data_IF_038336751194
#
_entry.id   IF_038336751194
#
_cell.length_a   1.000
_cell.length_b   1.000
_cell.length_c   1.000
_cell.angle_alpha   90.00
_cell.angle_beta   90.00
_cell.angle_gamma   90.00
#
_symmetry.space_group_name_H-M   'P 1'
#
loop_
_entity.id
_entity.type
_entity.pdbx_description
1 polymer ?
#
# COMPACT_ATOMS: atom_id res chain seq x y z
N UNK A 1 21.73 -8.21 -21.45
CA UNK A 1 20.48 -7.27 -21.71
C UNK A 1 20.24 -6.02 -22.53
N UNK A 2 21.03 -4.85 -22.04
CA UNK A 2 21.14 -4.02 -22.71
C UNK A 2 21.50 -3.57 -24.36
N UNK A 3 22.61 -4.42 -24.32
CA UNK A 3 23.11 -4.55 -25.48
C UNK A 3 22.41 -5.27 -26.94
N UNK A 4 21.32 -6.19 -26.20
CA UNK A 4 20.61 -6.74 -26.90
C UNK A 4 19.49 -6.33 -27.46
N UNK A 5 18.73 -5.49 -26.47
CA UNK A 5 17.61 -4.31 -26.83
C UNK A 5 18.44 -3.00 -27.93
N UNK A 6 19.25 -2.64 -27.33
CA UNK A 6 20.05 -1.17 -28.75
C UNK A 6 19.87 -1.92 -29.91
N UNK A 7 20.45 -3.54 -29.88
CA UNK A 7 20.50 -4.56 -31.41
C UNK A 7 18.72 -4.50 -31.96
N UNK A 8 18.12 -4.94 -30.86
CA UNK A 8 16.45 -4.91 -31.55
C UNK A 8 15.79 -3.72 -31.87
N UNK A 9 16.17 -2.42 -31.01
CA UNK A 9 15.95 -1.42 -31.31
C UNK A 9 16.11 -1.15 -32.76
N UNK A 10 17.70 -0.75 -33.07
CA UNK A 10 17.91 -0.47 -34.04
C UNK A 10 16.94 -0.98 -35.54
N UNK A 11 17.06 -2.70 -34.76
CA UNK A 11 16.11 -3.22 -36.31
C UNK A 11 14.51 -2.81 -35.99
N UNK A 12 13.83 -1.78 -35.23
CA UNK A 12 12.54 -1.58 -34.85
C UNK A 12 11.86 -2.53 -34.02
N UNK A 13 12.16 -3.38 -33.99
CA UNK A 13 11.93 -4.39 -33.21
C UNK A 13 11.64 -4.32 -31.73
N UNK A 14 9.74 -4.56 -31.05
CA UNK A 14 9.68 -3.94 -29.64
C UNK A 14 10.44 -4.74 -28.22
N UNK A 15 10.64 -4.05 -26.95
CA UNK A 15 11.02 -4.57 -26.46
C UNK A 15 10.99 -6.08 -25.55
N UNK A 16 11.73 -6.77 -25.13
CA UNK A 16 11.35 -7.87 -24.29
C UNK A 16 11.54 -8.44 -23.16
N UNK A 17 10.85 -9.10 -22.36
CA UNK A 17 11.04 -9.34 -20.97
C UNK A 17 11.78 -10.16 -20.97
N UNK A 18 13.18 -10.24 -20.28
CA UNK A 18 13.95 -11.49 -19.61
C UNK A 18 13.83 -11.97 -18.26
N UNK A 19 13.66 -12.99 -18.27
CA UNK A 19 13.28 -13.36 -17.28
C UNK A 19 12.05 -12.87 -16.30
N UNK A 20 11.09 -12.76 -16.97
CA UNK A 20 10.18 -11.95 -16.38
C UNK A 20 9.96 -9.91 -15.88
N UNK A 21 11.55 -9.86 -16.32
CA UNK A 21 11.73 -8.66 -15.91
C UNK A 21 11.84 -7.68 -17.39
N UNK A 22 11.53 -6.49 -17.45
CA UNK A 22 12.07 -5.66 -18.51
C UNK A 22 13.41 -4.70 -18.37
N UNK A 23 14.04 -4.49 -19.53
CA UNK A 23 15.38 -3.88 -19.54
C UNK A 23 15.24 -2.20 -19.17
N UNK A 24 16.18 -1.73 -17.95
CA UNK A 24 15.98 0.06 -17.77
C UNK A 24 18.00 -0.01 -18.29
N UNK A 25 17.74 1.48 -17.83
CA UNK A 25 19.06 2.02 -18.33
C UNK A 25 19.56 2.90 -16.62
N UNK A 26 20.12 1.78 -16.06
CA UNK A 26 21.13 1.98 -15.28
C UNK A 26 22.09 3.38 -14.79
N UNK A 27 21.35 3.90 -13.60
CA UNK A 27 22.05 4.60 -13.40
C UNK A 27 23.11 4.83 -12.21
N UNK A 28 24.45 5.20 -12.87
CA UNK A 28 25.35 4.91 -11.10
C UNK A 28 25.11 6.09 -10.19
N UNK A 29 24.73 6.04 -9.39
CA UNK A 29 24.87 7.17 -8.72
C UNK A 29 26.32 7.38 -7.15
N UNK A 30 26.84 8.30 -7.17
CA UNK A 30 28.19 8.16 -6.08
C UNK A 30 28.99 7.19 -6.61
N UNK A 31 29.47 6.43 -7.90
CA UNK A 31 30.10 5.84 -7.93
C UNK A 31 30.40 4.16 -7.53
N UNK A 32 29.91 4.29 -6.98
CA UNK A 32 29.54 3.01 -5.94
C UNK A 32 28.05 2.49 -5.80
N UNK A 33 26.79 3.23 -6.26
CA UNK A 33 25.40 1.94 -6.11
C UNK A 33 25.18 2.70 -7.54
N UNK A 34 24.75 1.19 -8.27
CA UNK A 34 24.07 0.78 -10.04
C UNK A 34 22.59 0.89 -9.38
N UNK A 35 22.21 2.00 -10.01
CA UNK A 35 20.99 2.09 -9.32
C UNK A 35 19.88 1.17 -10.74
N UNK A 36 18.72 0.90 -10.53
CA UNK A 36 18.29 -0.93 -11.14
C UNK A 36 16.81 0.02 -12.30
N UNK A 37 16.46 0.61 -11.03
CA UNK A 37 14.98 1.79 -11.32
C UNK A 37 15.22 3.07 -11.45
N UNK A 38 15.87 3.84 -11.30
CA UNK A 38 15.84 4.90 -10.44
C UNK A 38 14.57 5.57 -10.25
N UNK A 39 13.38 5.61 -10.86
CA UNK A 39 12.29 6.25 -10.91
C UNK A 39 11.34 5.39 -10.16
N UNK A 40 11.38 4.28 -10.05
CA UNK A 40 10.52 3.07 -9.33
C UNK A 40 11.11 3.47 -7.60
N UNK A 41 12.84 3.52 -7.53
CA UNK A 41 13.16 3.62 -6.14
C UNK A 41 12.78 5.22 -5.62
N UNK A 42 13.11 6.21 -6.34
CA UNK A 42 12.50 7.77 -5.99
C UNK A 42 10.96 7.62 -5.68
N UNK A 43 9.84 6.87 -6.12
CA UNK A 43 8.80 6.97 -5.95
C UNK A 43 8.53 6.52 -4.92
N UNK A 44 9.13 5.43 -4.92
CA UNK A 44 8.77 4.51 -3.66
C UNK A 44 9.29 4.74 -2.21
N UNK A 45 10.28 5.71 -2.68
CA UNK A 45 10.87 6.36 -1.04
C UNK A 45 9.88 8.22 -0.69
N UNK A 46 9.13 8.11 -1.93
CA UNK A 46 8.57 9.26 -1.39
C UNK A 46 6.73 9.14 -0.79
N UNK A 47 6.33 7.88 -1.76
CA UNK A 47 5.42 6.92 -0.73
C UNK A 47 5.50 6.58 0.51
N UNK A 48 7.11 6.60 0.66
CA UNK A 48 7.29 6.56 2.35
C UNK A 48 6.64 7.24 2.95
N UNK A 49 7.90 8.68 2.58
CA UNK A 49 7.48 9.76 3.08
C UNK A 49 5.56 10.22 3.24
N UNK A 50 5.01 10.56 2.34
CA UNK A 50 3.73 10.45 2.12
C UNK A 50 3.35 9.43 3.90
N UNK A 51 3.31 8.12 3.73
CA UNK A 51 2.95 7.54 4.53
C UNK A 51 3.51 8.14 6.10
N UNK A 52 4.91 8.43 6.32
CA UNK A 52 5.31 8.98 7.18
C UNK A 52 4.41 10.25 8.02
N UNK A 53 4.05 11.11 6.43
CA UNK A 53 3.55 12.70 7.09
C UNK A 53 2.40 12.09 7.46
N UNK A 54 1.24 11.49 6.63
CA UNK A 54 0.17 11.21 6.72
C UNK A 54 0.25 10.58 8.24
N UNK A 55 0.68 9.77 8.50
CA UNK A 55 0.74 8.70 10.15
C UNK A 55 1.55 10.17 11.33
N UNK A 56 2.20 10.80 10.97
CA UNK A 56 2.74 11.82 11.92
C UNK A 56 1.60 12.88 12.24
N UNK A 57 0.90 12.76 11.31
CA UNK A 57 -0.29 14.14 11.12
C UNK A 57 -2.04 13.45 11.55
N UNK A 58 -1.90 12.05 11.78
CA UNK A 58 -2.76 10.95 12.66
C UNK A 58 -2.22 11.34 13.70
N UNK A 59 -1.26 11.09 14.36
CA UNK A 59 -0.76 10.69 15.52
C UNK A 59 -1.21 11.86 16.26
N UNK A 60 -0.42 13.31 15.73
CA UNK A 60 -0.56 14.18 16.24
C UNK A 60 -2.19 14.77 16.68
N UNK A 61 -2.76 15.01 15.28
CA UNK A 61 -4.27 14.43 15.95
C UNK A 61 -4.93 14.30 17.26
N UNK A 62 -5.30 12.33 17.25
CA UNK A 62 -5.35 12.00 17.99
C UNK A 62 -5.05 12.08 19.41
N UNK A 63 -3.93 12.47 19.41
CA UNK A 63 -3.12 12.43 20.85
C UNK A 63 -3.22 14.15 21.73
N UNK A 64 -2.94 15.09 20.53
CA UNK A 64 -3.00 16.60 21.40
C UNK A 64 -4.00 17.11 20.64
N UNK A 65 -4.93 17.01 19.70
CA UNK A 65 -5.71 18.35 19.12
C UNK A 65 -7.48 17.60 19.47
N UNK A 66 -7.55 16.18 19.51
CA UNK A 66 -8.85 15.36 19.96
C UNK A 66 -9.27 14.89 20.94
N UNK A 67 -10.64 15.77 21.75
CA UNK A 67 -10.74 15.19 22.85
C UNK A 67 -10.31 13.79 23.49
N UNK A 68 -9.58 13.66 24.50
CA UNK A 68 -9.80 12.40 24.96
C UNK A 68 -10.49 12.29 26.45
N UNK A 69 -11.03 10.73 26.36
CA UNK A 69 -11.98 10.26 27.60
C UNK A 69 -10.88 10.44 28.58
N UNK A 70 -12.22 11.43 29.74
CA UNK A 70 -11.74 11.75 30.93
C UNK A 70 -11.14 10.72 32.32
N UNK A 71 -11.81 9.63 32.07
CA UNK A 71 -11.36 8.67 33.14
C UNK A 71 -9.99 7.58 32.43
N UNK A 72 -9.57 7.63 31.39
CA UNK A 72 -8.73 6.57 30.99
C UNK A 72 -7.79 7.41 30.33
N UNK A 73 -7.74 8.37 29.87
CA UNK A 73 -7.15 9.50 29.21
C UNK A 73 -6.59 9.25 27.42
N UNK A 74 -7.68 7.83 26.96
CA UNK A 74 -7.27 7.41 25.38
C UNK A 74 -8.21 8.30 25.22
N UNK A 75 -7.76 8.33 23.66
CA UNK A 75 -8.49 8.74 22.21
C UNK A 75 -10.30 7.94 21.91
N UNK A 76 -10.87 9.08 22.33
CA UNK A 76 -11.97 8.12 21.82
C UNK A 76 -12.77 7.37 19.98
N UNK A 77 -11.63 7.39 19.48
CA UNK A 77 -11.11 6.94 18.05
C UNK A 77 -10.79 4.94 18.01
N UNK A 78 -12.11 4.40 18.46
CA UNK A 78 -12.13 3.12 18.54
C UNK A 78 -10.98 2.69 17.85
N UNK A 79 -10.71 2.82 16.44
CA UNK A 79 -9.85 2.21 15.37
C UNK A 79 -8.10 2.47 15.44
N UNK A 80 -7.70 3.97 16.44
CA UNK A 80 -6.41 4.43 16.49
C UNK A 80 -5.58 3.47 16.21
N UNK A 81 -4.98 2.48 17.60
CA UNK A 81 -4.28 1.07 17.40
C UNK A 81 -4.26 0.84 16.05
N UNK A 82 -5.53 0.84 15.52
CA UNK A 82 -5.07 -0.66 13.90
C UNK A 82 -4.78 0.55 12.65
N UNK A 83 -4.71 1.74 12.93
CA UNK A 83 -4.01 2.91 11.74
C UNK A 83 -2.79 3.23 12.34
N UNK A 84 -2.00 3.04 13.49
CA UNK A 84 -0.60 2.83 13.83
C UNK A 84 -0.01 1.80 13.44
N UNK A 85 -0.73 0.27 13.41
CA UNK A 85 -0.11 -0.86 13.13
C UNK A 85 -0.32 -0.67 11.23
N UNK A 86 -1.13 -0.60 10.37
CA UNK A 86 -1.20 0.17 9.39
C UNK A 86 0.00 1.12 9.02
N UNK A 87 0.18 2.13 9.90
CA UNK A 87 1.59 3.28 9.47
C UNK A 87 2.48 2.07 9.06
N UNK A 88 2.53 1.40 10.20
CA UNK A 88 4.28 0.89 10.32
C UNK A 88 4.57 -0.15 9.02
N UNK A 89 3.40 -1.02 9.32
CA UNK A 89 3.40 -2.20 8.05
C UNK A 89 3.35 -0.59 6.23
N UNK A 90 3.00 -0.17 6.55
CA UNK A 90 3.06 0.92 4.95
C UNK A 90 4.44 1.29 5.11
N UNK A 91 5.12 1.84 5.79
CA UNK A 91 6.14 2.53 5.65
C UNK A 91 7.31 1.66 5.64
N UNK A 92 6.95 -0.19 6.53
CA UNK A 92 8.08 -0.64 5.98
C UNK A 92 7.88 -1.56 4.60
N UNK A 93 6.76 -1.72 3.58
CA UNK A 93 6.48 -2.40 2.55
C UNK A 93 7.41 -1.26 1.40
N UNK A 94 6.87 0.35 1.70
CA UNK A 94 7.87 1.14 0.81
C UNK A 94 9.02 0.97 1.23
N UNK A 95 9.93 0.97 2.03
CA UNK A 95 10.96 1.08 2.47
C UNK A 95 11.82 -0.24 1.58
N UNK A 96 11.25 -1.49 1.83
CA UNK A 96 11.48 -2.77 1.05
C UNK A 96 11.31 -2.51 -0.85
N UNK A 97 10.65 -1.89 -0.88
CA UNK A 97 10.24 -1.34 -2.17
C UNK A 97 11.24 -0.59 -2.42
N UNK A 98 11.64 0.49 -2.15
CA UNK A 98 12.81 1.82 -2.30
C UNK A 98 14.08 0.49 -2.64
N UNK A 99 14.74 -0.25 -1.57
CA UNK A 99 15.81 -1.12 -1.95
C UNK A 99 15.89 -1.96 -2.49
N UNK A 100 14.93 -2.83 -3.19
CA UNK A 100 14.43 -3.45 -4.48
C UNK A 100 14.85 -2.54 -5.30
N UNK A 101 14.03 -1.92 -5.45
CA UNK A 101 14.20 -1.24 -7.22
C UNK A 101 16.11 -0.54 -7.19
N UNK A 102 16.46 -0.78 -6.00
CA UNK A 102 18.07 -0.12 -5.97
C UNK A 102 18.31 -0.69 -6.41
N UNK A 103 18.45 -2.25 -5.79
CA UNK A 103 19.44 -3.48 -5.97
C UNK A 103 18.59 -4.79 -5.82
N UNK A 104 18.23 -5.23 -6.64
CA UNK A 104 17.21 -6.58 -7.31
C UNK A 104 18.29 -7.46 -6.93
N UNK A 105 18.36 -8.02 -5.55
CA UNK A 105 18.89 -9.69 -5.15
C UNK A 105 17.38 -10.64 -4.39
N UNK A 106 17.64 -11.56 -4.83
CA UNK A 106 16.97 -12.65 -4.05
C UNK A 106 15.92 -11.99 -2.66
N UNK A 107 17.12 -11.72 -1.56
CA UNK A 107 16.59 -11.47 -0.61
C UNK A 107 15.76 -10.01 -0.60
N UNK A 108 16.18 -8.93 -1.57
CA UNK A 108 15.25 -7.70 -1.71
C UNK A 108 14.29 -8.05 -1.95
N UNK A 109 13.96 -8.97 -3.10
CA UNK A 109 12.91 -9.34 -3.49
C UNK A 109 12.18 -10.14 -3.04
N UNK A 110 12.08 -10.95 -2.13
CA UNK A 110 11.88 -11.73 -1.14
C UNK A 110 11.01 -10.59 0.03
N UNK A 111 11.62 -10.01 0.59
CA UNK A 111 11.21 -8.77 1.65
C UNK A 111 10.04 -8.06 1.04
N UNK A 112 10.66 -7.42 -0.10
CA UNK A 112 9.63 -6.36 -1.04
C UNK A 112 8.18 -7.06 -0.90
N UNK A 113 8.07 -8.86 -1.72
CA UNK A 113 7.19 -8.78 -2.08
C UNK A 113 6.05 -9.36 -0.75
N UNK A 114 7.02 -10.31 0.42
CA UNK A 114 6.42 -10.34 1.98
C UNK A 114 6.06 -8.59 2.28
N UNK A 115 6.38 -8.14 2.34
CA UNK A 115 5.80 -6.45 2.88
C UNK A 115 4.64 -5.94 2.21
N UNK A 116 4.72 -6.23 0.84
CA UNK A 116 3.41 -6.29 0.33
C UNK A 116 2.31 -7.10 0.36
N UNK A 117 2.68 -8.01 0.74
CA UNK A 117 1.41 -9.24 0.79
C UNK A 117 1.13 -8.67 2.33
N UNK A 118 2.04 -8.31 3.19
CA UNK A 118 1.77 -8.28 4.74
C UNK A 118 0.74 -6.95 4.67
N UNK A 119 1.30 -5.62 4.10
CA UNK A 119 0.28 -5.04 4.25
C UNK A 119 -1.02 -5.05 3.84
N UNK A 120 -1.17 -5.58 2.50
CA UNK A 120 -2.44 -5.73 1.48
C UNK A 120 -3.35 -6.20 2.74
N UNK A 121 -2.59 -7.58 3.01
CA UNK A 121 -3.51 -8.58 4.13
C UNK A 121 -4.11 -7.61 5.20
N UNK A 122 -3.02 -6.60 5.87
CA UNK A 122 -3.48 -5.77 7.26
C UNK A 122 -4.32 -5.05 6.77
N UNK A 123 -4.56 -4.42 6.16
CA UNK A 123 -5.42 -3.51 5.33
C UNK A 123 -6.45 -4.06 4.94
N UNK A 124 -7.16 -5.30 4.61
CA UNK A 124 -7.65 -5.92 4.47
C UNK A 124 -8.78 -6.02 5.71
N UNK A 125 -7.73 -6.89 6.65
CA UNK A 125 -8.25 -6.97 7.84
C UNK A 125 -9.10 -5.48 8.74
N UNK A 126 -8.05 -4.44 8.57
CA UNK A 126 -8.41 -3.63 8.68
C UNK A 126 -9.90 -2.45 8.02
N UNK A 127 -9.99 -2.78 7.07
CA UNK A 127 -11.23 -2.67 5.89
C UNK A 127 -12.77 -3.41 6.34
N UNK A 128 -12.09 -4.58 6.82
CA UNK A 128 -13.72 -5.02 7.57
C UNK A 128 -14.02 -4.28 8.74
N UNK A 129 -12.74 -4.77 9.28
CA UNK A 129 -12.98 -4.19 10.76
C UNK A 129 -13.77 -2.90 10.85
N UNK A 130 -13.14 -1.94 10.23
CA UNK A 130 -13.88 -0.52 9.90
C UNK A 130 -14.94 -0.43 9.29
N UNK A 131 -15.24 -0.85 8.40
CA UNK A 131 -16.53 -1.39 7.48
C UNK A 131 -17.66 -1.90 8.56
N UNK A 132 -18.22 -3.07 8.86
CA UNK A 132 -18.60 -3.48 9.41
C UNK A 132 -18.65 -2.89 11.11
N UNK A 133 -17.92 -1.34 11.74
CA UNK A 133 -17.98 -1.30 12.84
C UNK A 133 -18.13 -2.11 13.80
N UNK A 134 -16.77 -3.22 13.56
CA UNK A 134 -16.54 -4.36 14.79
C UNK A 134 -15.75 -3.86 15.81
N UNK A 135 -15.99 -3.86 17.22
CA UNK A 135 -15.35 -3.09 17.96
C UNK A 135 -14.86 -4.09 19.35
N UNK A 136 -15.81 -5.19 19.31
CA UNK A 136 -15.21 -6.04 20.43
C UNK A 136 -14.00 -6.68 19.93
N UNK A 137 -13.21 -7.42 21.21
CA UNK A 137 -12.15 -7.79 21.05
C UNK A 137 -11.96 -9.31 20.35
N UNK A 138 -13.51 -10.06 20.59
CA UNK A 138 -13.32 -11.35 20.43
C UNK A 138 -13.56 -11.28 18.62
N UNK A 139 -14.44 -10.59 18.02
CA UNK A 139 -14.89 -10.12 16.59
C UNK A 139 -13.57 -10.05 16.13
N UNK A 140 -13.06 -9.42 16.54
CA UNK A 140 -12.07 -8.56 15.61
C UNK A 140 -10.57 -10.14 15.49
N UNK A 141 -10.50 -10.68 16.53
CA UNK A 141 -10.24 -12.21 16.51
C UNK A 141 -10.54 -12.40 15.30
N UNK A 142 -12.34 -13.03 15.44
CA UNK A 142 -12.75 -14.19 14.36
C UNK A 142 -12.57 -13.01 12.91
N UNK A 143 -12.17 -12.09 12.67
CA UNK A 143 -12.22 -11.19 11.49
C UNK A 143 -10.75 -11.36 10.92
N UNK A 144 -9.71 -11.36 11.94
CA UNK A 144 -8.44 -10.93 12.12
C UNK A 144 -7.73 -12.41 11.56
N UNK A 145 -8.08 -13.50 12.58
CA UNK A 145 -7.32 -14.67 12.67
C UNK A 145 -7.35 -15.76 10.98
N UNK A 146 -7.72 -15.52 10.37
CA UNK A 146 -8.13 -16.18 9.35
C UNK A 146 -7.45 -15.63 8.34
N UNK A 147 -7.68 -14.59 7.84
CA UNK A 147 -6.63 -13.50 7.04
C UNK A 147 -5.05 -13.47 7.46
N UNK A 148 -4.82 -13.36 8.79
CA UNK A 148 -3.38 -13.21 9.07
C UNK A 148 -2.55 -14.71 8.74
N UNK A 149 -3.64 -15.75 9.12
CA UNK A 149 -3.07 -17.26 8.72
C UNK A 149 -2.96 -17.12 7.51
N UNK A 150 -3.51 -17.29 6.54
CA UNK A 150 -3.38 -17.21 5.36
C UNK A 150 -2.39 -16.05 4.54
N UNK A 151 -2.23 -15.00 5.02
CA UNK A 151 -1.34 -14.14 5.10
C UNK A 151 0.30 -14.95 5.17
N UNK A 152 0.33 -15.40 6.58
CA UNK A 152 1.55 -15.76 6.38
C UNK A 152 1.69 -17.14 6.21
N UNK A 153 1.11 -17.97 6.01
CA UNK A 153 1.15 -19.20 4.89
C UNK A 153 1.46 -19.07 3.58
N UNK A 154 1.11 -17.58 2.65
CA UNK A 154 1.26 -17.57 1.36
C UNK A 154 2.98 -16.53 1.87
N UNK A 155 3.58 -16.27 2.91
CA UNK A 155 4.57 -15.22 3.23
C UNK A 155 5.54 -16.65 3.30
N UNK A 156 5.27 -17.87 4.11
CA UNK A 156 5.73 -18.65 3.52
C UNK A 156 6.17 -19.07 2.62
N UNK A 157 5.12 -19.70 1.52
CA UNK A 157 5.72 -20.14 0.41
C UNK A 157 6.37 -19.34 -0.45
N UNK A 158 6.08 -18.20 -0.22
CA UNK A 158 7.16 -17.14 -1.33
C UNK A 158 8.64 -17.27 -0.97
N UNK A 159 8.96 -17.53 0.65
CA UNK A 159 9.69 -16.87 1.02
C UNK A 159 11.36 -18.91 0.94
N UNK A 160 10.27 -20.07 1.12
CA UNK A 160 10.71 -21.03 1.85
C UNK A 160 10.05 -22.08 0.44
N UNK A 161 9.38 -21.77 -0.06
CA UNK A 161 9.22 -22.81 -1.08
C UNK A 161 9.36 -22.51 -2.82
N UNK A 162 8.46 -21.44 -3.15
CA UNK A 162 9.08 -21.07 -4.75
C UNK A 162 7.98 -19.39 -4.75
N UNK A 163 9.28 -18.15 -5.24
CA UNK A 163 9.02 -17.10 -5.16
C UNK A 163 8.35 -17.18 -6.92
N UNK A 164 6.45 -17.51 -6.62
CA UNK A 164 5.89 -17.39 -8.35
C UNK A 164 4.98 -16.19 -8.21
N UNK A 165 6.07 -15.05 -8.86
CA UNK A 165 5.41 -13.81 -9.32
C UNK A 165 3.99 -13.39 -9.95
N UNK A 166 3.57 -14.47 -10.98
CA UNK A 166 2.33 -15.05 -11.56
C UNK A 166 0.92 -14.95 -10.18
N UNK A 167 1.46 -16.09 -9.58
CA UNK A 167 0.79 -16.66 -8.17
C UNK A 167 0.34 -15.67 -7.39
N UNK A 168 1.54 -14.51 -6.57
CA UNK A 168 1.24 -13.80 -5.56
C UNK A 168 0.85 -12.25 -6.47
N UNK A 169 1.15 -12.65 -8.08
CA UNK A 169 0.02 -11.23 -8.60
C UNK A 169 -1.79 -11.37 -7.96
N UNK A 170 -1.74 -12.58 -8.68
CA UNK A 170 -3.26 -13.01 -8.19
C UNK A 170 -3.50 -12.94 -6.59
N UNK A 171 -2.77 -13.44 -5.61
CA UNK A 171 -3.26 -12.97 -4.34
C UNK A 171 -3.14 -11.76 -3.49
N UNK A 172 -2.65 -11.31 -4.32
CA UNK A 172 -2.02 -9.25 -4.03
C UNK A 172 -3.81 -8.84 -5.00
N UNK A 173 -3.74 -9.26 -6.42
CA UNK A 173 -5.05 -8.16 -7.03
C UNK A 173 -6.03 -8.99 -5.63
N UNK A 174 -6.72 -10.33 -5.87
CA UNK A 174 -7.48 -10.66 -4.72
C UNK A 174 -8.09 -9.58 -4.01
N UNK A 175 -7.23 -9.76 -2.84
CA UNK A 175 -6.94 -9.00 -1.50
C UNK A 175 -7.73 -7.39 -1.88
N UNK A 176 -6.80 -7.35 -2.57
CA UNK A 176 -7.18 -5.90 -3.25
C UNK A 176 -8.65 -5.31 -3.61
N UNK A 177 -8.88 -6.28 -4.58
CA UNK A 177 -10.16 -5.94 -5.07
C UNK A 177 -11.33 -6.48 -4.02
N UNK A 178 -11.11 -7.08 -2.43
CA UNK A 178 -12.34 -7.71 -1.93
C UNK A 178 -12.10 -6.22 -0.81
N UNK A 179 -10.78 -5.82 -0.71
CA UNK A 179 -10.69 -4.64 -0.08
C UNK A 179 -11.59 -2.96 -0.39
N UNK A 180 -11.15 -3.18 -2.03
CA UNK A 180 -11.59 -1.71 -2.70
C UNK A 180 -13.35 -1.98 -2.63
N UNK A 181 -13.93 -3.22 -2.61
CA UNK A 181 -15.31 -3.44 -2.78
C UNK A 181 -15.56 -3.09 -1.42
N UNK A 182 -15.23 -3.57 -0.41
CA UNK A 182 -15.49 -3.24 0.82
C UNK A 182 -15.52 -1.83 1.27
N UNK A 183 -14.83 -1.31 0.81
CA UNK A 183 -14.40 0.31 0.68
C UNK A 183 -15.67 0.87 0.35
N UNK A 184 -16.06 0.66 -1.18
CA UNK A 184 -17.07 1.16 -2.14
C UNK A 184 -18.64 0.82 -1.52
N UNK A 185 -18.64 -0.70 -0.76
CA UNK A 185 -20.11 -0.95 0.31
C UNK A 185 -19.80 -0.07 1.00
N UNK A 186 -19.06 0.74 1.64
CA UNK A 186 -19.19 1.24 3.10
C UNK A 186 -19.43 2.91 2.45
N UNK A 187 -18.59 3.14 1.35
CA UNK A 187 -19.31 4.54 0.30
C UNK A 187 -20.34 4.83 0.47
N UNK A 188 -20.72 3.53 -0.25
CA UNK A 188 -22.25 3.69 -0.98
C UNK A 188 -23.19 3.67 0.63
N UNK A 189 -23.15 2.81 1.75
CA UNK A 189 -24.26 3.02 2.63
C UNK A 189 -24.26 4.16 4.02
N UNK A 190 -22.78 4.30 4.01
CA UNK A 190 -22.36 5.46 4.98
C UNK A 190 -22.95 6.77 4.59
N UNK A 191 -23.38 7.46 5.84
CA UNK A 191 -23.99 8.89 5.32
C UNK A 191 -22.37 10.01 5.56
N UNK A 192 -21.23 9.13 6.21
CA UNK A 192 -20.29 9.74 6.58
C UNK A 192 -19.45 11.10 5.54
N UNK A 193 -19.55 12.01 6.33
CA UNK A 193 -19.28 13.71 5.56
C UNK A 193 -17.86 13.49 4.42
N UNK A 194 -17.32 12.86 4.54
CA UNK A 194 -15.91 12.89 3.95
C UNK A 194 -15.84 11.28 2.68
N UNK A 195 -16.64 11.01 2.20
CA UNK A 195 -17.50 9.75 1.26
C UNK A 195 -16.85 10.31 0.48
N UNK A 196 -16.49 11.20 -0.32
CA UNK A 196 -16.26 11.62 -1.26
C UNK A 196 -14.75 11.62 -1.51
N UNK A 197 -13.65 11.45 -0.53
CA UNK A 197 -12.32 11.24 -0.74
C UNK A 197 -11.95 9.90 -0.34
N UNK A 198 -12.91 9.37 0.31
CA UNK A 198 -13.05 7.75 -0.15
C UNK A 198 -13.26 7.31 -1.31
N UNK A 199 -14.56 7.39 -1.85
CA UNK A 199 -14.68 7.10 -3.38
C UNK A 199 -13.71 7.72 -4.45
N UNK A 200 -12.91 8.72 -4.12
CA UNK A 200 -11.64 9.10 -4.87
C UNK A 200 -10.83 8.08 -4.74
N UNK A 201 -10.50 7.32 -3.36
CA UNK A 201 -9.48 6.58 -3.23
C UNK A 201 -9.67 5.08 -3.99
N UNK A 202 -11.09 4.85 -3.70
CA UNK A 202 -11.88 3.79 -4.44
C UNK A 202 -11.55 3.85 -5.72
N UNK A 203 -11.76 4.50 -6.65
CA UNK A 203 -11.98 4.47 -7.49
C UNK A 203 -10.37 4.88 -8.29
N UNK A 204 -9.50 5.85 -7.95
CA UNK A 204 -8.51 6.22 -7.82
C UNK A 204 -7.77 4.25 -7.57
N UNK A 205 -7.88 3.85 -7.02
CA UNK A 205 -7.06 2.28 -6.36
C UNK A 205 -7.72 1.38 -7.21
N UNK A 206 -8.17 1.42 -7.51
CA UNK A 206 -8.79 0.59 -9.11
C UNK A 206 -8.17 0.84 -9.86
N UNK A 207 -8.25 2.31 -10.90
CA UNK A 207 -7.22 2.66 -11.51
C UNK A 207 -5.89 2.25 -11.68
N UNK A 208 -5.46 2.73 -10.63
CA UNK A 208 -3.91 1.95 -10.14
C UNK A 208 -3.70 0.49 -10.22
N UNK A 209 -4.88 -0.55 -10.24
CA UNK A 209 -4.33 -1.84 -9.98
C UNK A 209 -4.43 -2.46 -11.22
N UNK A 210 -5.36 -1.17 -12.20
CA UNK A 210 -5.24 -1.69 -13.83
C UNK A 210 -3.99 -1.27 -14.14
N UNK A 211 -3.36 -0.34 -14.12
CA UNK A 211 -1.71 0.12 -14.34
C UNK A 211 -0.85 -1.08 -13.80
N UNK A 212 -1.08 -1.46 -12.70
CA UNK A 212 -0.13 -3.15 -12.29
C UNK A 212 -0.38 -4.25 -13.09
N UNK A 213 -1.62 -4.25 -13.79
CA UNK A 213 -2.24 -5.77 -14.32
C UNK A 213 -1.54 -5.07 -16.12
N UNK A 214 -1.66 -3.86 -16.82
CA UNK A 214 -1.08 -3.86 -17.84
C UNK A 214 0.42 -4.02 -18.07
N UNK A 215 1.35 -3.34 -17.09
CA UNK A 215 2.50 -4.17 -17.52
C UNK A 215 3.54 -3.98 -18.78
N UNK A 216 2.91 -2.50 -19.22
CA UNK A 216 3.50 -2.34 -20.44
C UNK A 216 5.33 -1.68 -19.88
N UNK A 217 6.08 -1.89 -21.10
CA UNK A 217 8.08 -1.55 -21.04
C UNK A 217 8.21 -0.22 -20.71
N UNK A 218 9.34 -0.11 -20.29
CA UNK A 218 9.70 1.15 -20.24
C UNK A 218 9.51 2.12 -21.19
N UNK A 219 9.00 3.36 -20.99
CA UNK A 219 9.43 4.98 -21.97
C UNK A 219 10.70 5.36 -21.55
N UNK A 220 11.24 5.77 -22.64
CA UNK A 220 12.78 6.15 -22.40
C UNK A 220 13.73 5.04 -21.76
N UNK A 221 13.30 4.15 -21.75
CA UNK A 221 14.26 3.20 -20.46
C UNK A 221 14.03 3.78 -19.28
N UNK A 222 13.39 4.51 -18.68
CA UNK A 222 13.09 4.99 -17.44
C UNK A 222 11.39 4.81 -16.75
N UNK A 223 10.28 4.86 -17.54
CA UNK A 223 9.38 4.77 -16.94
C UNK A 223 8.70 4.11 -17.31
N UNK A 224 7.96 3.00 -16.58
CA UNK A 224 7.17 1.75 -16.78
C UNK A 224 6.09 1.92 -16.02
N UNK A 225 4.85 0.82 -16.34
CA UNK A 225 4.08 0.74 -15.70
C UNK A 225 3.71 0.31 -14.17
N UNK A 226 4.73 -0.13 -13.77
CA UNK A 226 5.39 -0.27 -12.14
C UNK A 226 5.84 1.32 -11.88
N UNK A 227 6.35 2.15 -12.07
CA UNK A 227 6.18 3.43 -12.29
C UNK A 227 5.57 4.36 -12.14
N UNK A 228 4.61 4.13 -13.23
CA UNK A 228 3.21 4.84 -13.00
C UNK A 228 2.79 4.65 -11.87
N UNK A 229 2.54 3.10 -11.81
CA UNK A 229 1.76 2.77 -10.38
C UNK A 229 2.68 3.32 -8.82
N UNK A 230 3.49 3.57 -8.64
CA UNK A 230 4.28 4.20 -7.76
C UNK A 230 4.24 5.46 -8.26
N UNK A 231 3.97 6.31 -8.93
CA UNK A 231 3.65 8.21 -9.04
C UNK A 231 2.49 7.77 -8.66
N UNK A 232 1.26 7.40 -9.23
CA UNK A 232 -0.60 7.25 -8.90
C UNK A 232 -0.83 7.23 -7.03
N UNK A 233 -0.33 6.31 -6.51
CA UNK A 233 -0.42 6.11 -5.01
C UNK A 233 -0.08 7.11 -4.38
N UNK A 234 0.79 7.80 -4.69
CA UNK A 234 1.51 9.37 -3.96
C UNK A 234 0.33 9.90 -3.89
N UNK A 235 -0.65 10.95 -4.20
CA UNK A 235 -1.61 11.45 -4.12
C UNK A 235 -2.63 10.37 -3.74
N UNK A 236 -2.92 9.56 -3.89
CA UNK A 236 -4.32 8.57 -3.05
C UNK A 236 -3.80 8.64 -1.85
N UNK A 237 -2.25 8.00 -2.05
CA UNK A 237 -1.99 8.27 -0.04
C UNK A 237 -2.42 9.22 0.83
N UNK A 238 -2.20 10.29 -0.03
CA UNK A 238 -2.22 11.61 0.79
C UNK A 238 -4.03 11.68 1.05
N UNK A 239 -4.80 11.40 -0.08
CA UNK A 239 -6.17 11.49 0.42
C UNK A 239 -6.95 10.40 1.29
N UNK A 240 -5.80 9.23 1.09
CA UNK A 240 -6.38 8.70 2.24
C UNK A 240 -6.06 8.54 3.46
N UNK A 241 -5.12 9.31 4.46
CA UNK A 241 -5.29 9.92 5.26
C UNK A 241 -5.13 11.12 5.50
N UNK A 242 -6.12 11.83 4.65
CA UNK A 242 -6.62 12.66 4.53
C UNK A 242 -8.27 12.38 5.40
N UNK A 243 -8.72 11.28 4.51
CA UNK A 243 -10.18 10.49 5.09
C UNK A 243 -9.71 9.91 6.38
N UNK A 244 -8.65 9.11 6.95
CA UNK A 244 -8.52 9.02 8.31
C UNK A 244 -8.95 10.00 9.10
N UNK A 245 -7.85 10.92 9.29
CA UNK A 245 -8.54 12.13 10.29
C UNK A 245 -9.94 12.43 10.07
N UNK A 246 -10.41 13.02 8.87
CA UNK A 246 -11.80 13.56 8.95
C UNK A 246 -12.53 12.07 9.61
N UNK A 247 -12.44 11.00 9.37
CA UNK A 247 -13.44 10.06 10.58
C UNK A 247 -12.42 9.86 11.71
N UNK A 248 -11.81 10.12 12.53
CA UNK A 248 -11.50 10.22 13.71
C UNK A 248 -11.94 11.44 14.00
N UNK A 249 -11.72 12.44 13.37
CA UNK A 249 -12.78 13.72 13.60
C UNK A 249 -14.30 13.69 14.18
N UNK A 250 -14.60 12.79 13.19
CA UNK A 250 -15.80 12.70 12.67
C UNK A 250 -16.69 11.47 14.07
N UNK A 251 -15.92 10.23 14.56
CA UNK A 251 -16.19 9.67 15.42
C UNK A 251 -15.75 9.79 16.88
N UNK A 252 -14.94 10.44 17.18
CA UNK A 252 -14.69 11.24 18.58
C UNK A 252 -15.70 12.41 18.36
N UNK A 253 -16.28 13.27 17.81
CA UNK A 253 -17.16 14.70 17.83
C UNK A 253 -18.62 13.55 18.22
N UNK A 254 -18.75 12.56 17.75
CA UNK A 254 -19.91 11.92 18.13
C UNK A 254 -20.35 10.99 19.02
N UNK A 255 -18.75 10.28 19.73
CA UNK A 255 -19.09 9.30 20.68
C UNK A 255 -18.83 10.24 21.77
N UNK A 256 -18.22 11.55 21.46
CA UNK A 256 -17.95 12.79 22.94
C UNK A 256 -19.37 13.59 22.86
N UNK A 257 -19.96 13.57 22.27
CA UNK A 257 -21.63 14.51 22.23
C UNK A 257 -22.46 13.34 23.04
N UNK A 258 -22.48 11.96 22.93
CA UNK A 258 -23.11 11.13 23.95
C UNK A 258 -22.66 10.85 25.05
N UNK A 259 -21.36 11.14 25.47
CA UNK A 259 -21.26 10.87 26.50
C UNK A 259 -21.12 12.11 27.53
N UNK A 260 -21.36 13.58 27.31
CA UNK A 260 -21.89 14.34 27.95
C UNK A 260 -23.69 14.31 28.14
#
# INVERSE_FOLDING_TARGET
>A
MMQREGERQSLGLSPVKYHGKWPFLRVSVFQVCLVLEPLSTALSAVNLLMHFTGWLSFFLLVNYKLPLRPQTKRTYYEYTSLWHIYAILSMNAWFWSSIFHTRDIELTEKLDYSSAVALLGYSLILSLLRAFNVKDEASRVMFAAPILAFVTTHILYLNFYELDYGWNMKVCVVMAAVQLLTWAVWAGVSRHPSRLKLWTVVFGGALVMLLELYDFPPYMGFADAHSLWHASTIPLTYLWWSFIKDDAKFRTSTLSKKAK
#
